data_IF_265022962245
#
_entry.id   IF_265022962245
#
_cell.length_a   1.000
_cell.length_b   1.000
_cell.length_c   1.000
_cell.angle_alpha   90.00
_cell.angle_beta   90.00
_cell.angle_gamma   90.00
#
_symmetry.space_group_name_H-M   'P 1'
#
loop_
_entity.id
_entity.type
_entity.pdbx_description
1 polymer ?
#
# COMPACT_ATOMS: atom_id res chain seq x y z
N UNK A 1 -26.13 -48.93 26.52
CA UNK A 1 -25.95 -48.86 25.25
C UNK A 1 -26.73 -48.05 24.61
N UNK A 2 -27.86 -47.92 23.95
CA UNK A 2 -28.86 -47.35 23.34
C UNK A 2 -29.14 -45.99 22.69
N UNK A 3 -28.75 -45.36 24.30
CA UNK A 3 -28.76 -44.07 24.02
C UNK A 3 -27.72 -42.78 23.74
N UNK A 4 -26.79 -43.72 23.48
CA UNK A 4 -25.64 -42.94 23.01
C UNK A 4 -25.40 -42.70 21.11
N UNK A 5 -26.02 -43.68 21.00
CA UNK A 5 -26.13 -44.30 19.04
C UNK A 5 -27.19 -43.24 18.88
N UNK A 6 -28.54 -42.82 19.66
CA UNK A 6 -29.61 -41.78 19.12
C UNK A 6 -28.99 -40.43 19.28
N UNK A 7 -27.94 -39.89 20.09
CA UNK A 7 -27.41 -38.91 20.41
C UNK A 7 -26.84 -38.43 19.16
N UNK A 8 -25.67 -39.67 19.11
CA UNK A 8 -24.79 -39.69 17.85
C UNK A 8 -25.44 -39.32 16.63
N UNK A 9 -26.74 -40.42 16.10
CA UNK A 9 -27.68 -39.84 15.61
C UNK A 9 -28.16 -38.73 14.55
N UNK A 10 -28.90 -37.87 16.22
CA UNK A 10 -29.55 -36.37 16.18
C UNK A 10 -28.42 -35.39 16.18
N UNK A 11 -26.98 -35.67 16.04
CA UNK A 11 -26.03 -34.43 16.19
C UNK A 11 -25.63 -34.99 14.78
N UNK A 12 -25.58 -35.96 14.13
CA UNK A 12 -25.37 -36.16 12.64
C UNK A 12 -26.47 -35.26 11.33
N UNK A 13 -27.22 -35.44 12.12
CA UNK A 13 -28.38 -34.65 11.31
C UNK A 13 -28.43 -33.42 11.62
N UNK A 14 -27.95 -32.92 12.65
CA UNK A 14 -28.00 -31.48 12.94
C UNK A 14 -26.72 -30.65 12.44
N UNK A 15 -25.67 -31.45 12.01
CA UNK A 15 -24.55 -30.90 11.70
C UNK A 15 -24.99 -31.18 10.13
N UNK A 16 -25.42 -31.94 9.51
CA UNK A 16 -26.12 -32.04 7.98
C UNK A 16 -26.64 -30.72 7.50
N UNK A 17 -27.38 -30.73 8.58
CA UNK A 17 -28.89 -29.68 8.03
C UNK A 17 -28.13 -27.91 7.83
N UNK A 18 -27.10 -28.07 9.51
CA UNK A 18 -26.35 -26.65 9.52
C UNK A 18 -25.59 -26.47 8.34
N UNK A 19 -24.68 -27.72 7.82
CA UNK A 19 -23.61 -27.66 6.86
C UNK A 19 -24.28 -27.43 5.73
N UNK A 20 -25.57 -27.85 4.91
CA UNK A 20 -26.75 -27.27 3.66
C UNK A 20 -26.97 -25.85 3.84
N UNK A 21 -27.47 -25.50 5.31
CA UNK A 21 -27.62 -23.98 5.02
C UNK A 21 -26.89 -23.42 4.97
N UNK A 22 -25.39 -23.17 5.37
CA UNK A 22 -24.29 -22.91 6.10
C UNK A 22 -24.01 -22.74 4.16
N UNK A 23 -23.53 -23.92 3.16
CA UNK A 23 -23.58 -23.98 2.13
C UNK A 23 -24.34 -22.89 0.99
N UNK A 24 -25.77 -23.04 1.37
CA UNK A 24 -26.68 -21.98 0.81
C UNK A 24 -26.50 -20.46 0.94
N UNK A 25 -26.43 -20.14 2.52
CA UNK A 25 -25.92 -18.98 2.83
C UNK A 25 -24.29 -18.56 2.01
N UNK A 26 -23.39 -19.27 1.72
CA UNK A 26 -22.53 -18.81 1.30
C UNK A 26 -22.27 -18.92 0.00
N UNK A 27 -23.44 -19.26 -1.21
CA UNK A 27 -23.43 -19.19 -2.66
C UNK A 27 -24.55 -17.86 -2.24
N UNK A 28 -25.31 -17.57 -2.04
CA UNK A 28 -25.83 -16.05 -1.95
C UNK A 28 -25.15 -15.48 -1.44
N UNK A 29 -23.99 -14.83 -0.37
CA UNK A 29 -23.62 -14.20 -0.03
C UNK A 29 -22.30 -13.62 -1.68
N UNK A 30 -22.18 -14.95 -2.61
CA UNK A 30 -20.92 -14.90 -3.34
C UNK A 30 -22.04 -14.24 -4.66
N UNK A 31 -22.90 -14.58 -4.67
CA UNK A 31 -23.83 -13.70 -5.60
C UNK A 31 -23.91 -12.11 -5.38
N UNK A 32 -24.04 -11.96 -4.17
CA UNK A 32 -24.16 -10.47 -4.24
C UNK A 32 -22.73 -9.85 -4.40
N UNK A 33 -21.61 -10.69 -4.31
CA UNK A 33 -20.29 -9.80 -4.30
C UNK A 33 -20.26 -9.91 -5.46
N UNK A 34 -21.00 -10.92 -6.40
CA UNK A 34 -20.66 -10.44 -8.29
C UNK A 34 -21.52 -9.12 -8.27
N UNK A 35 -22.70 -8.97 -7.63
CA UNK A 35 -23.34 -7.72 -7.76
C UNK A 35 -22.44 -6.70 -7.26
N UNK A 36 -21.78 -6.92 -6.26
CA UNK A 36 -21.31 -5.36 -5.71
C UNK A 36 -20.03 -5.29 -6.63
N UNK A 37 -19.36 -5.98 -7.06
CA UNK A 37 -18.55 -6.01 -8.34
C UNK A 37 -18.80 -5.15 -9.60
N UNK A 38 -19.89 -5.41 -9.72
CA UNK A 38 -20.42 -4.80 -11.38
C UNK A 38 -21.23 -4.04 -11.03
N UNK A 39 -21.23 -3.67 -9.65
CA UNK A 39 -21.47 -2.18 -9.59
C UNK A 39 -20.32 -1.66 -9.42
N UNK A 40 -19.20 -1.54 -8.39
CA UNK A 40 -18.33 -1.18 -8.31
C UNK A 40 -17.67 -0.75 -9.96
N UNK A 41 -17.64 -1.64 -10.93
CA UNK A 41 -16.99 -1.60 -12.17
C UNK A 41 -18.19 -0.21 -12.86
N UNK A 42 -19.01 -0.10 -12.10
CA UNK A 42 -19.99 1.23 -13.10
C UNK A 42 -19.69 2.29 -12.17
N UNK A 43 -18.72 2.34 -10.84
CA UNK A 43 -18.81 3.43 -10.39
C UNK A 43 -19.77 3.59 -9.17
N UNK A 44 -21.13 2.67 -9.31
CA UNK A 44 -21.83 2.77 -8.17
C UNK A 44 -21.49 2.25 -7.03
N UNK A 45 -20.65 3.22 -6.38
CA UNK A 45 -19.83 2.46 -4.95
C UNK A 45 -21.20 2.66 -4.02
N UNK A 46 -22.49 3.22 -3.77
CA UNK A 46 -23.01 3.00 -2.91
C UNK A 46 -24.15 1.63 -2.82
N UNK A 47 -24.84 1.45 -4.07
CA UNK A 47 -25.13 -0.40 -4.61
C UNK A 47 -23.77 -1.12 -4.36
N UNK A 48 -22.87 -0.80 -4.78
CA UNK A 48 -21.78 -1.77 -4.36
C UNK A 48 -21.32 -2.23 -3.00
N UNK A 49 -21.57 -1.12 -2.29
CA UNK A 49 -21.26 -1.40 -1.01
C UNK A 49 -22.58 -2.34 0.21
N UNK A 50 -24.14 -1.76 -0.87
CA UNK A 50 -24.93 -2.43 -0.08
C UNK A 50 -24.81 -3.91 -0.44
N UNK A 51 -24.87 -4.22 -1.50
CA UNK A 51 -24.56 -5.38 -1.74
C UNK A 51 -23.66 -6.41 -1.37
N UNK A 52 -22.41 -5.60 -1.26
CA UNK A 52 -21.13 -6.12 -0.28
C UNK A 52 -21.51 -6.32 1.03
N UNK A 53 -22.18 -5.53 1.77
CA UNK A 53 -22.98 -5.44 3.18
C UNK A 53 -24.09 -6.73 3.56
N UNK A 54 -24.92 -7.31 2.31
CA UNK A 54 -25.34 -8.43 2.67
C UNK A 54 -24.41 -9.58 1.97
N UNK A 55 -23.98 -9.63 1.67
CA UNK A 55 -22.73 -10.70 1.62
C UNK A 55 -21.69 -10.77 2.67
N UNK A 56 -21.60 -10.18 3.31
CA UNK A 56 -21.14 -10.12 5.21
C UNK A 56 -22.52 -10.65 5.53
N UNK A 57 -23.47 -10.14 5.56
CA UNK A 57 -24.97 -10.71 6.78
C UNK A 57 -25.21 -11.78 6.23
N UNK A 58 -25.14 -12.47 5.10
CA UNK A 58 -25.46 -14.03 4.48
C UNK A 58 -24.29 -14.83 4.93
N UNK A 59 -22.92 -14.43 5.08
CA UNK A 59 -21.94 -15.22 5.10
C UNK A 59 -20.76 -14.78 6.60
N UNK A 60 -21.27 -14.52 7.36
CA UNK A 60 -20.05 -13.45 8.56
C UNK A 60 -18.53 -13.74 8.88
N UNK A 61 -18.25 -15.25 8.80
CA UNK A 61 -17.21 -15.64 8.21
C UNK A 61 -16.54 -15.55 6.78
N UNK A 62 -17.25 -15.31 5.57
CA UNK A 62 -16.23 -15.09 4.58
C UNK A 62 -15.40 -13.95 4.10
N UNK A 63 -14.07 -14.30 4.43
CA UNK A 63 -12.80 -13.32 4.47
C UNK A 63 -13.29 -12.29 3.25
N UNK A 64 -13.62 -12.85 1.90
CA UNK A 64 -13.94 -11.75 0.27
C UNK A 64 -15.08 -10.82 0.87
N UNK A 65 -16.54 -11.34 1.59
CA UNK A 65 -17.12 -10.40 2.04
C UNK A 65 -16.48 -9.20 2.75
N UNK A 66 -15.98 -9.37 3.54
CA UNK A 66 -14.91 -8.34 4.68
C UNK A 66 -14.37 -7.81 3.79
N UNK A 67 -13.49 -7.88 2.93
CA UNK A 67 -12.24 -7.14 2.12
C UNK A 67 -13.10 -6.37 1.31
N UNK A 68 -13.86 -6.57 0.37
CA UNK A 68 -14.95 -6.36 -0.13
C UNK A 68 -15.73 -4.87 0.18
N UNK A 69 -15.71 -5.35 1.34
CA UNK A 69 -16.38 -4.04 2.04
C UNK A 69 -15.49 -3.17 2.09
N UNK A 70 -14.48 -3.37 3.01
CA UNK A 70 -13.28 -2.86 2.92
C UNK A 70 -12.93 -2.06 1.79
N UNK A 71 -12.32 -2.66 0.86
CA UNK A 71 -12.25 -2.09 -0.35
C UNK A 71 -13.13 -0.94 -1.12
N UNK A 72 -14.50 -1.39 -0.95
CA UNK A 72 -15.57 -0.36 -1.25
C UNK A 72 -15.64 1.13 -0.72
N UNK A 73 -15.41 0.47 0.80
CA UNK A 73 -15.58 1.95 1.70
C UNK A 73 -14.50 2.37 1.73
N UNK A 74 -12.82 2.06 1.31
CA UNK A 74 -11.49 2.85 1.35
C UNK A 74 -11.86 3.76 0.51
N UNK A 75 -12.12 3.18 -0.94
CA UNK A 75 -12.30 4.08 -2.31
C UNK A 75 -13.01 5.10 -2.05
N UNK A 76 -14.25 5.42 -1.06
CA UNK A 76 -15.57 6.02 -0.52
C UNK A 76 -15.18 6.68 0.20
N UNK A 77 -13.83 6.36 0.72
CA UNK A 77 -13.22 7.57 1.76
C UNK A 77 -12.20 8.36 1.51
N UNK A 78 -12.51 9.53 1.37
CA UNK A 78 -12.38 10.96 1.03
C UNK A 78 -10.90 11.37 2.04
N UNK A 79 -9.84 11.37 1.71
CA UNK A 79 -8.91 11.90 2.55
C UNK A 79 -9.14 13.51 2.95
N UNK A 80 -9.44 14.39 2.10
CA UNK A 80 -9.33 15.49 1.92
C UNK A 80 -10.41 16.42 2.36
N UNK A 81 -10.85 17.02 3.39
CA UNK A 81 -11.73 17.52 4.09
C UNK A 81 -11.88 18.15 5.22
N UNK A 82 -10.93 17.05 6.18
CA UNK A 82 -11.53 16.91 7.97
C UNK A 82 -12.66 15.35 7.90
N UNK A 83 -11.77 14.10 7.19
CA UNK A 83 -12.36 13.19 7.97
C UNK A 83 -11.98 13.02 9.61
N UNK A 84 -12.74 13.01 9.87
CA UNK A 84 -12.42 12.34 11.62
C UNK A 84 -12.88 11.69 11.76
N UNK A 85 -12.46 10.82 13.06
CA UNK A 85 -12.70 9.33 13.14
C UNK A 85 -14.60 9.16 12.88
N UNK A 86 -15.33 10.31 13.02
CA UNK A 86 -16.59 10.24 12.78
C UNK A 86 -17.80 9.87 11.14
N UNK A 87 -16.40 10.21 10.10
CA UNK A 87 -16.69 9.58 9.21
C UNK A 87 -16.92 7.92 9.00
N UNK A 88 -18.06 7.77 8.97
CA UNK A 88 -18.93 6.23 9.31
C UNK A 88 -18.29 5.91 8.34
N UNK A 89 -17.71 6.17 6.93
CA UNK A 89 -17.21 5.14 5.39
C UNK A 89 -15.64 4.66 5.81
N UNK A 90 -14.53 6.03 6.45
CA UNK A 90 -13.37 5.22 6.45
C UNK A 90 -13.77 4.79 8.03
N UNK A 91 -14.12 4.60 9.20
CA UNK A 91 -14.66 4.00 9.80
C UNK A 91 -14.70 2.37 9.74
N UNK A 92 -15.72 2.29 9.00
CA UNK A 92 -15.97 1.37 8.15
C UNK A 92 -14.67 0.41 7.53
N UNK A 93 -13.78 0.34 6.49
CA UNK A 93 -12.94 0.34 5.81
C UNK A 93 -12.20 -0.01 6.88
N UNK A 94 -11.63 0.40 8.07
CA UNK A 94 -11.08 0.13 9.52
C UNK A 94 -11.23 -1.18 8.89
N UNK A 95 -12.38 -1.45 9.96
CA UNK A 95 -13.26 -2.32 10.55
C UNK A 95 -13.03 -3.30 9.86
N UNK A 96 -13.49 -3.38 8.86
CA UNK A 96 -13.82 -4.63 7.88
C UNK A 96 -12.17 -5.39 7.22
N UNK A 97 -11.38 -3.67 7.33
CA UNK A 97 -9.50 -4.37 6.93
C UNK A 97 -9.13 -5.49 7.90
N UNK A 98 -9.38 -4.82 9.24
CA UNK A 98 -9.09 -5.80 10.71
C UNK A 98 -9.69 -6.97 10.48
N UNK A 99 -10.94 -6.76 10.58
CA UNK A 99 -11.90 -8.17 10.56
C UNK A 99 -11.30 -9.47 9.35
N UNK A 100 -11.03 -8.88 8.45
CA UNK A 100 -10.00 -9.57 7.37
C UNK A 100 -9.12 -10.00 7.43
N UNK A 101 -8.18 -9.34 8.80
CA UNK A 101 -6.96 -10.31 8.40
C UNK A 101 -7.17 -11.14 10.29
N UNK A 102 -8.16 -10.41 10.90
CA UNK A 102 -8.61 -11.39 12.07
C UNK A 102 -8.77 -12.90 11.88
N UNK A 103 -9.70 -12.54 10.24
CA UNK A 103 -10.43 -14.15 10.09
C UNK A 103 -9.04 -14.93 9.27
N UNK A 104 -8.05 -13.50 8.52
CA UNK A 104 -7.09 -14.36 7.71
C UNK A 104 -5.86 -13.33 8.27
N UNK A 105 -4.88 -13.65 8.85
CA UNK A 105 -3.86 -12.69 9.02
C UNK A 105 -2.39 -12.98 7.84
N UNK A 106 -2.94 -13.58 6.82
CA UNK A 106 -1.81 -13.93 5.99
C UNK A 106 -2.39 -13.42 4.73
N UNK A 107 -4.05 -12.42 5.04
CA UNK A 107 -4.28 -11.80 3.34
C UNK A 107 -3.47 -11.05 3.05
N UNK A 108 -3.26 -10.96 1.60
CA UNK A 108 -1.64 -10.75 1.23
C UNK A 108 -2.60 -8.82 0.96
N UNK A 109 -3.45 -9.18 -0.04
CA UNK A 109 -4.16 -7.96 -0.37
C UNK A 109 -4.50 -7.06 0.62
N UNK A 110 -5.20 -7.63 1.74
CA UNK A 110 -5.45 -6.34 2.99
C UNK A 110 -4.31 -6.02 3.79
N UNK A 111 -3.42 -6.98 4.04
CA UNK A 111 -2.22 -6.50 4.93
C UNK A 111 -1.55 -4.90 3.55
N UNK A 112 -1.32 -4.68 2.45
CA UNK A 112 -1.18 -3.45 1.43
C UNK A 112 -2.42 -2.75 1.47
N UNK A 113 -3.92 -2.80 1.48
CA UNK A 113 -4.18 -2.13 0.68
C UNK A 113 -4.42 -1.36 2.35
N UNK A 114 -4.81 -2.13 3.33
CA UNK A 114 -4.87 -1.46 4.95
C UNK A 114 -3.67 -0.58 5.45
N UNK A 115 -2.33 -0.85 4.89
CA UNK A 115 -0.88 -0.22 5.29
C UNK A 115 -1.49 1.31 4.29
N UNK A 116 -1.96 0.84 3.07
CA UNK A 116 -1.88 2.37 2.39
C UNK A 116 -3.13 3.43 2.62
N UNK A 117 -4.44 2.56 3.06
CA UNK A 117 -5.40 3.55 3.82
C UNK A 117 -4.67 4.01 5.16
N UNK A 118 -4.15 3.27 6.23
CA UNK A 118 -3.68 3.87 7.51
C UNK A 118 -2.36 5.30 7.30
N UNK A 119 -1.39 4.78 5.88
CA UNK A 119 -0.35 5.91 5.16
C UNK A 119 -1.69 6.97 5.43
N UNK A 120 -2.42 7.34 4.37
CA UNK A 120 -3.31 7.97 4.12
C UNK A 120 -4.04 8.81 5.17
N UNK A 121 -4.06 8.37 6.32
CA UNK A 121 -4.43 8.61 7.76
C UNK A 121 -3.34 9.27 8.34
N UNK A 122 -1.72 9.40 8.31
CA UNK A 122 -0.75 9.92 8.19
C UNK A 122 -0.24 8.79 9.68
N UNK A 123 -0.88 7.43 9.97
CA UNK A 123 -0.49 6.73 10.97
C UNK A 123 0.49 5.88 10.38
N UNK A 124 1.71 6.19 9.80
CA UNK A 124 2.89 5.69 9.35
C UNK A 124 3.37 4.76 10.00
N UNK A 125 3.69 4.67 11.46
CA UNK A 125 3.98 3.54 12.06
C UNK A 125 3.10 2.14 11.95
N UNK A 126 1.91 2.24 12.43
CA UNK A 126 1.08 1.10 11.60
C UNK A 126 1.32 0.77 10.38
N UNK A 127 1.45 1.27 9.27
CA UNK A 127 1.53 1.47 7.87
C UNK A 127 2.55 0.67 7.16
N UNK A 128 3.69 1.02 8.54
CA UNK A 128 4.96 0.52 8.10
C UNK A 128 4.87 -1.12 8.42
N UNK A 129 4.56 -1.34 9.64
CA UNK A 129 4.55 -2.72 10.38
C UNK A 129 3.46 -3.28 9.14
N UNK A 130 2.52 -3.08 8.52
CA UNK A 130 1.22 -3.97 7.51
C UNK A 130 2.45 -4.01 6.45
N UNK A 131 2.64 -3.07 5.63
CA UNK A 131 3.82 -3.40 4.33
C UNK A 131 4.84 -4.29 4.79
N UNK A 132 5.22 -4.12 6.22
CA UNK A 132 6.30 -5.01 6.09
C UNK A 132 6.18 -6.61 6.34
N UNK A 133 4.22 -6.92 7.10
CA UNK A 133 3.83 -8.03 6.99
C UNK A 133 3.50 -8.58 5.33
N UNK A 134 3.16 -7.76 4.48
CA UNK A 134 2.93 -7.75 3.16
C UNK A 134 4.36 -8.44 2.30
N UNK A 135 5.06 -7.60 2.49
CA UNK A 135 5.83 -7.77 1.81
C UNK A 135 6.73 -9.59 2.22
N UNK A 136 6.88 -9.55 3.50
CA UNK A 136 6.91 -11.10 4.01
C UNK A 136 6.56 -12.42 3.30
N UNK A 137 5.16 -11.65 2.70
CA UNK A 137 4.20 -12.66 2.22
C UNK A 137 4.91 -13.06 0.56
N UNK A 138 5.28 -11.85 0.28
CA UNK A 138 5.43 -11.38 -1.35
C UNK A 138 6.84 -10.69 -1.57
N UNK A 139 8.03 -11.36 -1.02
CA UNK A 139 8.60 -10.64 -1.02
C UNK A 139 9.67 -10.17 -2.41
N UNK A 140 8.89 -10.77 -3.28
CA UNK A 140 9.49 -9.94 -4.53
C UNK A 140 8.21 -9.42 -5.79
N UNK A 141 7.32 -8.53 -4.92
CA UNK A 141 5.85 -7.73 -4.94
C UNK A 141 7.39 -6.57 -5.55
N UNK A 142 6.94 -5.77 -6.64
CA UNK A 142 8.13 -4.63 -6.58
C UNK A 142 7.33 -3.17 -6.09
N UNK A 143 5.74 -3.53 -6.03
CA UNK A 143 5.15 -2.36 -5.49
C UNK A 143 5.08 -2.19 -3.88
N UNK A 144 5.12 -3.08 -2.91
CA UNK A 144 5.58 -3.73 -1.71
C UNK A 144 7.03 -3.50 -1.06
N UNK A 145 8.03 -3.86 -2.13
CA UNK A 145 9.47 -3.08 -2.18
C UNK A 145 9.64 -1.95 -2.11
N UNK A 146 8.90 -0.72 -2.99
CA UNK A 146 8.84 0.77 -2.85
C UNK A 146 8.03 1.03 -1.83
N UNK A 147 6.96 0.10 -1.28
CA UNK A 147 6.11 1.09 -0.46
C UNK A 147 6.87 0.79 1.23
N UNK A 148 7.91 0.28 1.42
CA UNK A 148 8.52 -0.29 2.34
C UNK A 148 9.55 0.85 2.41
N UNK A 149 10.51 1.09 0.99
CA UNK A 149 11.64 1.99 0.74
C UNK A 149 10.82 3.24 0.75
N UNK A 150 9.71 3.66 0.35
CA UNK A 150 8.99 4.79 0.74
C UNK A 150 8.38 5.13 2.50
N UNK A 151 8.16 4.45 3.04
CA UNK A 151 8.09 4.61 4.67
C UNK A 151 9.20 4.74 5.19
N UNK A 152 10.68 4.12 4.90
CA UNK A 152 11.68 4.15 5.42
C UNK A 152 12.48 5.72 5.21
N UNK A 153 12.18 5.92 3.74
CA UNK A 153 12.30 7.32 3.62
C UNK A 153 11.64 8.33 3.98
N UNK A 154 10.70 8.05 4.35
CA UNK A 154 9.92 9.35 5.30
C UNK A 154 10.13 9.59 7.04
N UNK A 155 11.21 8.65 7.28
CA UNK A 155 11.61 8.54 8.75
C UNK A 155 12.81 9.18 8.71
N UNK A 156 13.65 8.28 7.28
CA UNK A 156 15.25 9.18 6.88
C UNK A 156 15.10 10.34 6.64
N UNK A 157 14.32 10.88 5.90
CA UNK A 157 14.64 12.21 5.27
C UNK A 157 14.23 13.38 5.75
N UNK A 158 13.44 13.34 6.91
CA UNK A 158 13.29 14.79 8.12
C UNK A 158 14.33 14.66 8.98
N UNK A 159 15.16 13.44 9.43
CA UNK A 159 16.52 13.39 10.68
C UNK A 159 17.01 14.19 9.75
N UNK A 160 17.76 13.74 8.31
CA UNK A 160 19.05 14.84 7.85
C UNK A 160 18.52 16.25 7.62
N UNK A 161 16.98 16.32 6.89
CA UNK A 161 16.96 18.01 7.04
C UNK A 161 16.63 18.77 8.17
N UNK A 162 15.82 18.24 9.16
CA UNK A 162 15.90 19.58 10.44
C UNK A 162 17.04 19.50 11.17
N UNK A 163 18.04 17.97 10.95
CA UNK A 163 18.71 18.31 11.75
C UNK A 163 19.99 19.36 10.83
N UNK A 164 19.93 19.53 9.19
CA UNK A 164 20.48 20.66 8.76
C UNK A 164 19.82 21.82 9.06
N UNK A 165 18.84 21.89 9.36
CA UNK A 165 17.86 23.50 9.47
C UNK A 165 18.44 23.73 11.01
N UNK A 166 18.33 23.05 11.65
CA UNK A 166 18.46 23.57 13.77
C UNK A 166 20.05 23.55 13.47
N UNK A 167 21.03 23.56 12.44
CA UNK A 167 22.43 23.66 12.37
C UNK A 167 22.63 25.35 11.69
N UNK A 168 21.57 25.93 11.14
CA UNK A 168 21.87 26.87 9.92
C UNK A 168 22.27 26.18 8.73
N UNK A 169 22.46 24.94 8.74
CA UNK A 169 22.87 24.08 7.05
C UNK A 169 22.32 24.83 6.13
N UNK A 170 22.30 25.60 5.68
CA UNK A 170 21.42 25.83 4.03
C UNK A 170 22.15 24.97 3.10
N UNK A 171 20.98 24.89 2.06
CA UNK A 171 21.10 24.23 1.14
C UNK A 171 22.36 23.34 0.21
N UNK A 172 23.40 24.44 0.61
CA UNK A 172 24.84 24.33 0.17
C UNK A 172 25.50 23.84 1.26
N UNK A 173 25.43 23.96 2.03
CA UNK A 173 26.04 23.23 3.18
C UNK A 173 26.17 21.97 3.91
N UNK A 174 27.01 21.01 2.99
CA UNK A 174 26.65 19.58 3.87
C UNK A 174 26.71 19.44 5.37
N UNK A 175 26.13 18.33 5.51
CA UNK A 175 26.01 17.41 6.86
C UNK A 175 27.39 17.00 7.24
N UNK A 176 27.94 16.33 6.06
CA UNK A 176 29.49 15.98 6.32
C UNK A 176 30.56 15.93 7.22
N UNK A 177 30.13 17.76 7.40
CA UNK A 177 31.29 18.23 8.17
C UNK A 177 31.36 18.67 9.28
N UNK A 178 29.83 18.13 9.81
CA UNK A 178 29.13 18.71 11.11
C UNK A 178 29.21 17.85 12.23
N UNK A 179 29.92 17.93 13.63
CA UNK A 179 29.64 17.36 14.52
C UNK A 179 28.47 15.67 14.45
N UNK A 180 27.15 16.80 14.35
CA UNK A 180 25.89 15.80 14.59
C UNK A 180 25.82 15.02 13.12
N UNK A 181 26.80 14.37 12.35
CA UNK A 181 26.64 13.65 11.13
C UNK A 181 26.66 12.56 11.93
N UNK A 182 27.42 12.17 12.70
CA UNK A 182 27.61 10.59 13.31
C UNK A 182 26.36 10.02 14.07
N UNK A 183 25.66 11.15 14.85
CA UNK A 183 24.30 10.83 15.39
C UNK A 183 23.51 10.22 14.59
N UNK A 184 23.23 11.19 13.38
CA UNK A 184 22.46 11.24 12.15
C UNK A 184 22.93 9.85 11.97
N UNK A 185 24.09 9.48 11.02
CA UNK A 185 24.60 8.42 10.57
C UNK A 185 23.91 7.16 11.25
N UNK A 186 24.43 7.16 12.50
CA UNK A 186 24.37 5.56 13.51
C UNK A 186 22.81 5.38 13.66
N UNK A 187 21.76 6.53 13.56
CA UNK A 187 20.04 6.28 13.77
C UNK A 187 19.16 5.98 12.56
N UNK A 188 20.23 6.30 11.39
CA UNK A 188 19.39 5.81 10.38
C UNK A 188 20.21 4.60 9.04
N UNK A 189 21.39 4.76 8.87
CA UNK A 189 22.35 3.82 8.00
C UNK A 189 21.86 2.47 8.03
N UNK A 190 21.43 1.90 8.96
CA UNK A 190 20.70 0.06 8.65
C UNK A 190 19.25 0.68 7.42
N UNK A 191 18.35 1.86 8.02
CA UNK A 191 17.59 2.11 6.64
C UNK A 191 18.08 2.62 5.67
N UNK A 192 18.78 3.62 5.32
CA UNK A 192 19.57 3.69 4.14
C UNK A 192 19.79 2.06 3.25
N UNK A 193 21.05 1.46 3.94
CA UNK A 193 21.05 0.18 3.27
C UNK A 193 19.81 -0.99 2.84
N UNK A 194 18.91 -1.01 3.56
CA UNK A 194 17.79 -1.56 3.65
C UNK A 194 17.11 -0.82 2.27
N UNK A 195 16.38 0.35 2.40
CA UNK A 195 15.55 1.08 1.51
C UNK A 195 16.35 1.14 -0.25
N UNK A 196 17.42 1.20 0.15
CA UNK A 196 18.73 1.21 -1.25
C UNK A 196 18.47 -0.21 -1.69
N UNK A 197 18.51 -1.52 -1.09
CA UNK A 197 18.68 -2.59 -1.56
C UNK A 197 17.31 -3.10 -1.84
N UNK A 198 15.86 -2.65 -1.52
CA UNK A 198 14.68 -3.08 -1.62
C UNK A 198 15.00 -1.93 -2.96
N UNK A 199 14.57 -1.14 -3.20
CA UNK A 199 14.74 -0.47 -4.77
C UNK A 199 15.02 -0.80 -6.11
N UNK A 200 16.70 -1.03 -5.59
CA UNK A 200 17.41 -1.89 -6.33
C UNK A 200 16.81 -3.06 -6.82
N UNK A 201 16.24 -4.38 -5.66
CA UNK A 201 15.54 -5.46 -6.18
C UNK A 201 14.60 -4.99 -7.03
N UNK A 202 13.47 -3.77 -6.47
CA UNK A 202 12.22 -3.78 -7.18
C UNK A 202 12.11 -3.32 -8.82
N UNK A 203 13.54 -2.72 -8.99
CA UNK A 203 14.20 -2.25 -10.28
C UNK A 203 14.99 -3.54 -11.10
N UNK A 204 15.35 -4.35 -10.43
CA UNK A 204 15.20 -5.74 -10.85
C UNK A 204 14.50 -6.11 -11.76
N UNK A 205 12.52 -6.18 -11.22
CA UNK A 205 11.88 -6.56 -11.68
C UNK A 205 10.96 -5.65 -12.60
N UNK A 206 10.58 -4.45 -11.97
CA UNK A 206 9.97 -3.33 -12.42
C UNK A 206 10.79 -2.79 -13.21
N UNK A 207 11.65 -2.67 -14.23
CA UNK A 207 12.75 -2.02 -15.05
C UNK A 207 12.52 -0.61 -15.40
N UNK A 208 12.64 0.58 -14.89
CA UNK A 208 12.53 1.79 -15.59
C UNK A 208 11.49 2.53 -15.08
N UNK A 209 11.16 1.87 -13.66
CA UNK A 209 10.25 2.45 -13.03
C UNK A 209 10.95 4.13 -12.63
N UNK A 210 10.72 5.43 -12.64
CA UNK A 210 11.08 6.27 -12.57
C UNK A 210 10.48 6.80 -11.16
N UNK A 211 9.54 6.42 -10.27
CA UNK A 211 9.29 6.55 -8.86
C UNK A 211 10.84 5.81 -8.11
N UNK A 212 11.14 4.25 -8.72
CA UNK A 212 12.10 3.85 -7.67
C UNK A 212 12.88 4.72 -7.84
N UNK A 213 13.69 5.30 -9.35
CA UNK A 213 15.07 5.62 -9.28
C UNK A 213 14.90 7.13 -8.76
N UNK A 214 13.55 7.76 -8.91
CA UNK A 214 13.97 9.02 -7.74
C UNK A 214 13.91 8.62 -6.36
N UNK A 215 12.97 7.70 -5.99
CA UNK A 215 13.36 7.33 -4.57
C UNK A 215 15.32 7.03 -4.63
N UNK A 216 15.93 6.19 -5.28
CA UNK A 216 17.38 6.26 -5.00
C UNK A 216 17.82 7.24 -5.45
N UNK A 217 17.60 8.40 -6.31
CA UNK A 217 18.54 9.47 -6.20
C UNK A 217 18.42 10.47 -5.26
N UNK A 218 17.26 10.35 -4.36
CA UNK A 218 16.93 11.19 -3.20
C UNK A 218 17.58 10.19 -2.30
N UNK A 219 17.49 9.26 -1.81
CA UNK A 219 18.23 8.36 -0.76
C UNK A 219 19.91 8.20 -0.71
N UNK A 220 20.44 8.65 -1.92
CA UNK A 220 21.83 8.27 -2.63
C UNK A 220 22.20 10.10 -1.73
N UNK A 221 21.72 10.93 -2.16
CA UNK A 221 21.91 11.96 -1.99
C UNK A 221 21.87 12.48 -0.26
N UNK A 222 20.87 11.51 -0.05
CA UNK A 222 21.06 11.67 1.61
C UNK A 222 22.25 10.92 2.11
N UNK A 223 22.06 10.34 1.97
CA UNK A 223 23.48 8.93 2.66
C UNK A 223 24.51 9.56 2.46
N UNK A 224 25.04 10.61 1.18
CA UNK A 224 25.95 11.38 1.23
C UNK A 224 26.30 12.14 2.26
N UNK A 225 25.45 13.02 2.70
CA UNK A 225 25.57 13.63 3.69
C UNK A 225 25.99 13.47 4.94
N UNK A 226 25.36 11.79 5.02
CA UNK A 226 26.33 10.94 6.65
C UNK A 226 27.18 10.63 6.47
N UNK A 227 28.11 10.84 5.63
CA UNK A 227 29.40 10.19 5.39
C UNK A 227 30.81 10.71 6.25
N UNK A 228 30.14 11.81 7.26
CA UNK A 228 31.33 12.06 8.32
C UNK A 228 32.29 12.02 7.99
N UNK A 229 32.99 12.67 7.23
CA UNK A 229 34.28 13.27 6.96
C UNK A 229 35.21 12.03 5.49
N UNK A 230 34.03 11.30 5.29
CA UNK A 230 34.83 10.42 4.21
C UNK A 230 34.30 11.09 2.81
N UNK A 231 35.22 11.44 2.20
CA UNK A 231 34.79 12.13 0.74
C UNK A 231 34.84 11.17 -0.31
N UNK A 232 35.50 10.50 -0.32
CA UNK A 232 35.05 9.00 -1.36
C UNK A 232 33.75 8.47 -1.30
N UNK A 233 33.40 8.29 -0.45
CA UNK A 233 31.97 7.85 -0.15
C UNK A 233 31.29 8.88 -0.42
N UNK A 234 31.04 10.23 -0.09
CA UNK A 234 30.22 11.09 -0.41
C UNK A 234 30.05 11.43 -1.92
N UNK A 235 31.34 11.15 -2.39
CA UNK A 235 31.42 11.24 -3.74
C UNK A 235 30.78 10.29 -4.77
N UNK A 236 31.17 9.40 -4.22
CA UNK A 236 30.13 8.05 -4.65
C UNK A 236 29.11 7.77 -5.08
N UNK A 237 28.08 8.32 -3.41
CA UNK A 237 26.53 8.46 -3.53
C UNK A 237 26.46 9.78 -4.27
N UNK A 238 26.93 10.67 -4.50
CA UNK A 238 26.58 12.12 -4.87
C UNK A 238 26.68 11.45 -6.68
N UNK A 239 27.36 10.73 -6.61
CA UNK A 239 27.59 9.81 -8.50
C UNK A 239 26.17 8.81 -8.53
N UNK A 240 26.08 8.17 -7.57
CA UNK A 240 24.90 7.90 -7.78
C UNK A 240 23.62 8.16 -7.57
N UNK A 241 23.49 9.02 -6.55
CA UNK A 241 21.75 10.14 -7.41
C UNK A 241 21.67 10.64 -8.41
N UNK A 242 22.93 11.65 -9.20
CA UNK A 242 23.20 11.93 -10.29
C UNK A 242 22.76 10.90 -11.50
N UNK A 243 23.49 9.77 -11.44
CA UNK A 243 22.91 8.66 -12.63
C UNK A 243 21.33 8.32 -12.28
N UNK A 244 20.58 8.09 -11.21
CA UNK A 244 19.17 7.69 -10.79
C UNK A 244 18.21 9.15 -10.89
N UNK A 245 18.53 10.31 -10.95
CA UNK A 245 18.03 11.38 -11.29
C UNK A 245 18.09 11.70 -12.42
N UNK A 246 19.29 11.10 -13.66
CA UNK A 246 18.80 10.88 -15.52
C UNK A 246 17.90 9.81 -15.24
N UNK A 247 18.49 9.11 -14.70
CA UNK A 247 17.49 7.93 -15.03
C UNK A 247 15.78 7.97 -15.41
N UNK A 248 15.70 8.64 -13.76
CA UNK A 248 13.99 8.69 -13.52
C UNK A 248 13.65 9.94 -14.30
N UNK A 249 14.32 10.91 -15.07
CA UNK A 249 13.95 11.80 -16.24
C UNK A 249 13.81 11.13 -17.41
N UNK A 250 14.30 10.33 -17.95
CA UNK A 250 14.56 9.65 -19.31
C UNK A 250 13.30 8.27 -19.33
N UNK A 251 13.03 7.59 -17.86
CA UNK A 251 12.35 6.74 -18.24
C UNK A 251 10.68 7.49 -17.63
N UNK A 252 10.38 8.68 -17.38
CA UNK A 252 9.18 9.56 -16.99
C UNK A 252 8.93 9.74 -18.49
N UNK A 253 10.04 10.16 -18.95
CA UNK A 253 10.10 11.03 -20.39
C UNK A 253 9.25 9.84 -21.47
N UNK A 254 9.70 8.46 -21.92
CA UNK A 254 9.45 7.73 -21.85
C UNK A 254 7.98 6.96 -21.66
N UNK A 255 7.89 6.84 -20.73
CA UNK A 255 6.51 6.69 -20.21
C UNK A 255 5.13 7.14 -20.39
N UNK A 256 5.58 8.95 -20.36
CA UNK A 256 4.51 9.98 -20.81
C UNK A 256 4.44 9.47 -22.18
N UNK A 257 5.53 9.52 -23.16
CA UNK A 257 4.98 8.91 -24.75
C UNK A 257 4.77 8.36 -24.70
N UNK A 258 4.67 7.37 -24.59
CA UNK A 258 3.74 5.74 -24.43
C UNK A 258 2.58 5.98 -23.93
N UNK A 259 2.19 6.98 -23.17
CA UNK A 259 0.87 7.04 -22.43
C UNK A 259 0.25 7.89 -23.78
N UNK A 260 0.28 8.85 -23.86
CA UNK A 260 -0.20 9.50 -25.05
C UNK A 260 -0.56 8.62 -26.89
N UNK A 261 0.86 7.40 -26.90
CA UNK A 261 0.26 6.65 -28.32
C UNK A 261 -0.86 5.94 -27.61
N UNK A 262 -1.16 5.51 -26.75
CA UNK A 262 -2.27 4.56 -25.88
C UNK A 262 -3.18 5.22 -26.15
N UNK A 263 -3.77 6.30 -25.69
CA UNK A 263 -5.25 6.97 -26.12
C UNK A 263 -5.60 7.41 -27.16
N UNK A 264 -6.97 6.77 -27.68
CA UNK A 264 -7.23 6.53 -29.13
C UNK A 264 -7.70 7.96 -29.20
N UNK A 265 -7.56 8.69 -30.41
CA UNK A 265 -7.19 9.80 -31.14
C UNK A 265 -9.04 9.83 -30.51
N UNK A 266 -8.91 11.15 -30.31
CA UNK A 266 -10.69 11.77 -30.09
C UNK A 266 -11.66 11.72 -30.92
N UNK A 267 -12.51 10.92 -31.13
CA UNK A 267 -13.59 11.03 -32.34
C UNK A 267 -14.11 12.35 -32.81
N UNK A 268 -13.68 12.57 -34.17
CA UNK A 268 -14.36 13.41 -34.87
C UNK A 268 -15.68 14.22 -34.38
N UNK A 269 -15.47 15.64 -34.29
CA UNK A 269 -16.35 16.52 -33.39
C UNK A 269 -17.91 16.02 -34.88
N UNK A 270 -19.34 15.76 -33.81
CA UNK A 270 -19.98 16.20 -34.75
C UNK A 270 -20.30 16.54 -35.72
N UNK A 271 -21.14 16.06 -36.97
CA UNK A 271 -21.41 17.02 -38.13
C UNK A 271 -22.45 18.32 -37.68
N UNK A 272 -22.13 19.56 -38.23
CA UNK A 272 -22.90 20.83 -37.63
C UNK A 272 -24.11 20.76 -38.63
N UNK A 273 -25.37 20.64 -37.28
CA UNK A 273 -26.91 20.21 -37.61
C UNK A 273 -27.19 21.76 -38.48
N UNK A 274 -27.18 21.74 -39.54
CA UNK A 274 -27.91 22.87 -40.90
C UNK A 274 -29.50 22.68 -40.17
#
# INVERSE_FOLDING_TARGET
MRNRTLRLLGALSFALASCRSAKVHVSDAEAELTVASAAREKGDFRAALEHAQKAVVLAPRMIQAHFTVGEIADVMCLPNAQPGPDDRTCGLAIEEYKTTLQLNPSHGEALKDFAFLLFQFGKSDESESYYRKALALHPDDPGLLGAVAGMDFRRIAPDVVETKVRLGLGAKKALIQSPACADVRDRNQARFEESIALLLRALEISKNNPEFQTYLGALYSLRAEIQCGDRANYQADMNSSRVWDMAAKDSAAKFGQNFFQKVPAAPPPPPDIQ
#
